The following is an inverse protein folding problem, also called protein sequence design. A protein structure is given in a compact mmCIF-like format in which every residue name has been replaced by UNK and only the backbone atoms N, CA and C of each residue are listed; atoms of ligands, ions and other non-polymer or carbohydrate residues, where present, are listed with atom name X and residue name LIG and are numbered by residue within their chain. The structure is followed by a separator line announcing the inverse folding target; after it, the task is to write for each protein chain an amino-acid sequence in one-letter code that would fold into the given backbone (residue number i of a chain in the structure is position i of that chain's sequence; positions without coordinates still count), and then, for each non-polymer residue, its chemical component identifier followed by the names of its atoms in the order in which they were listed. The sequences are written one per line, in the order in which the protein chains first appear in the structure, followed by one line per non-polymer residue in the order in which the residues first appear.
data_IF_643074669405
#
_entry.id   IF_643074669405
#
_cell.length_a   1.000
_cell.length_b   1.000
_cell.length_c   1.000
_cell.angle_alpha   90.00
_cell.angle_beta   90.00
_cell.angle_gamma   90.00
#
_symmetry.space_group_name_H-M   'P 1'
#
loop_
_entity.id
_entity.type
_entity.pdbx_description
1 polymer ?
#
# COMPACT_ATOMS: atom_id res chain seq x y z
N UNK A 1 13.26 2.22 -4.59
CA UNK A 1 13.53 1.40 -6.27
C UNK A 1 14.44 0.54 -6.09
N UNK A 2 15.89 0.95 -5.97
CA UNK A 2 17.17 -0.26 -6.08
C UNK A 2 16.70 -1.18 -5.18
N UNK A 3 16.21 -1.27 -3.49
CA UNK A 3 15.69 -2.32 -3.14
C UNK A 3 14.48 -3.34 -3.39
N UNK A 4 13.47 -2.23 -4.00
CA UNK A 4 12.00 -3.17 -4.45
C UNK A 4 12.60 -4.21 -5.41
N UNK A 5 13.39 -3.25 -6.45
CA UNK A 5 13.59 -4.37 -7.70
C UNK A 5 14.43 -5.21 -7.25
N UNK A 6 15.81 -5.55 -6.13
CA UNK A 6 16.53 -6.70 -5.68
C UNK A 6 15.50 -7.56 -5.35
N UNK A 7 14.43 -7.36 -4.55
CA UNK A 7 13.40 -8.45 -4.30
C UNK A 7 12.66 -8.97 -5.23
N UNK A 8 12.30 -8.10 -6.26
CA UNK A 8 10.89 -8.75 -6.96
C UNK A 8 11.73 -8.64 -8.73
N UNK A 9 12.67 -8.30 -8.86
CA UNK A 9 13.52 -8.59 -9.88
C UNK A 9 13.69 -9.53 -11.23
N UNK A 10 13.77 -10.90 -10.64
CA UNK A 10 13.37 -11.65 -11.05
C UNK A 10 12.09 -12.14 -11.56
N UNK A 11 10.65 -11.96 -10.63
CA UNK A 11 9.76 -12.02 -11.04
C UNK A 11 9.08 -10.91 -12.49
N UNK A 12 10.03 -9.71 -12.05
CA UNK A 12 9.84 -8.73 -13.08
C UNK A 12 10.01 -8.75 -14.64
N UNK A 13 11.63 -9.18 -14.39
CA UNK A 13 12.32 -9.70 -15.57
C UNK A 13 11.74 -11.23 -16.40
N UNK A 14 10.91 -11.91 -15.49
CA UNK A 14 10.46 -13.01 -15.64
C UNK A 14 9.04 -12.94 -16.83
N UNK A 15 8.35 -11.86 -16.38
CA UNK A 15 7.19 -11.21 -17.00
C UNK A 15 6.97 -9.87 -18.35
N UNK A 16 8.65 -9.29 -18.10
CA UNK A 16 9.07 -8.70 -19.02
C UNK A 16 9.57 -9.41 -20.15
N UNK A 17 10.10 -10.37 -20.16
CA UNK A 17 10.14 -11.18 -21.27
C UNK A 17 9.82 -12.66 -22.07
N UNK A 18 8.49 -12.98 -20.85
CA UNK A 18 7.89 -14.01 -21.17
C UNK A 18 6.24 -12.79 -21.59
N UNK A 19 5.68 -12.23 -21.42
CA UNK A 19 4.91 -11.18 -22.21
C UNK A 19 5.08 -9.81 -22.76
N UNK A 20 6.08 -9.22 -22.56
CA UNK A 20 5.85 -7.84 -23.02
C UNK A 20 7.33 -7.78 -24.47
N UNK A 21 7.68 -9.42 -24.49
CA UNK A 21 9.30 -9.32 -25.31
C UNK A 21 10.23 -8.43 -25.33
N UNK A 22 9.92 -7.68 -23.68
CA UNK A 22 11.53 -6.68 -23.32
C UNK A 22 12.35 -7.46 -22.91
N UNK A 23 13.73 -6.59 -23.04
CA UNK A 23 15.44 -7.02 -22.35
C UNK A 23 14.78 -7.06 -21.16
N UNK A 24 15.52 -7.96 -20.49
CA UNK A 24 15.73 -7.46 -18.97
C UNK A 24 16.03 -7.07 -18.33
N UNK A 25 15.91 -6.03 -17.23
CA UNK A 25 16.63 -5.27 -16.53
C UNK A 25 17.98 -5.50 -15.26
N UNK A 26 18.92 -5.15 -15.77
CA UNK A 26 20.02 -5.75 -15.22
C UNK A 26 20.10 -4.33 -14.08
N UNK A 27 20.85 -5.24 -12.51
CA UNK A 27 21.65 -4.35 -11.35
C UNK A 27 22.24 -3.36 -12.11
N UNK A 28 22.39 -1.94 -11.67
CA UNK A 28 23.35 -1.06 -12.28
C UNK A 28 22.80 -0.23 -13.81
N UNK A 29 21.56 -0.85 -14.18
CA UNK A 29 21.31 -0.31 -15.37
C UNK A 29 20.18 1.64 -15.39
N UNK A 30 20.52 1.87 -14.23
CA UNK A 30 20.08 3.34 -14.09
C UNK A 30 18.35 3.57 -14.16
N UNK A 31 17.66 1.79 -14.23
CA UNK A 31 16.11 1.72 -14.82
C UNK A 31 15.33 2.07 -12.89
N UNK A 32 16.46 2.01 -11.89
CA UNK A 32 16.17 2.26 -10.82
C UNK A 32 15.80 3.33 -10.33
N UNK A 33 16.24 4.37 -11.23
CA UNK A 33 15.72 5.61 -11.27
C UNK A 33 15.54 6.13 -12.83
N UNK A 34 14.48 5.58 -13.24
CA UNK A 34 13.94 5.77 -14.00
C UNK A 34 12.78 6.84 -13.96
N UNK A 35 12.11 6.65 -12.53
CA UNK A 35 11.27 7.34 -12.38
C UNK A 35 11.83 9.14 -12.24
N UNK A 36 12.87 9.45 -11.47
CA UNK A 36 13.17 10.52 -11.32
C UNK A 36 14.28 11.47 -12.67
N UNK A 37 14.83 10.52 -13.49
CA UNK A 37 15.39 10.50 -14.64
C UNK A 37 14.40 10.80 -15.94
N UNK A 38 13.04 9.99 -15.87
CA UNK A 38 12.37 9.84 -17.27
C UNK A 38 11.14 11.19 -16.82
N UNK A 39 11.54 11.78 -15.49
CA UNK A 39 10.19 12.47 -15.13
C UNK A 39 8.76 12.11 -14.30
N UNK A 40 8.92 10.45 -15.13
CA UNK A 40 7.63 10.05 -14.40
C UNK A 40 6.72 10.40 -13.44
N UNK A 41 5.43 11.00 -13.40
CA UNK A 41 4.63 11.20 -12.82
C UNK A 41 3.97 10.51 -12.15
N UNK A 42 4.04 10.78 -10.61
CA UNK A 42 3.61 9.56 -9.34
C UNK A 42 3.70 10.42 -7.83
N UNK A 43 2.17 9.54 -7.41
CA UNK A 43 1.09 10.21 -6.78
C UNK A 43 1.67 9.47 -5.48
N UNK A 44 1.77 10.25 -4.14
CA UNK A 44 1.73 9.87 -2.83
C UNK A 44 0.86 9.63 -2.00
N UNK A 45 0.22 8.94 -1.71
CA UNK A 45 -1.25 8.21 -1.12
C UNK A 45 -1.29 8.31 0.08
N UNK A 46 -1.21 9.53 0.72
CA UNK A 46 -1.31 9.79 1.96
C UNK A 46 -2.40 11.56 2.31
N UNK A 47 -2.83 11.75 3.37
CA UNK A 47 -3.31 13.42 4.16
C UNK A 47 -2.21 13.78 3.78
N UNK A 48 -1.81 15.11 3.14
CA UNK A 48 -1.36 15.96 3.38
C UNK A 48 -1.45 17.02 4.63
N UNK A 49 -2.30 16.50 5.32
CA UNK A 49 -2.46 17.13 6.73
C UNK A 49 -1.51 16.15 7.75
N UNK A 50 -1.66 15.26 7.26
CA UNK A 50 -0.41 13.79 7.94
C UNK A 50 1.17 14.24 7.81
N UNK A 51 1.28 14.57 6.40
CA UNK A 51 2.34 14.96 5.94
C UNK A 51 2.37 15.83 4.89
N UNK A 52 2.71 17.14 4.51
CA UNK A 52 2.71 17.98 3.40
C UNK A 52 3.96 17.28 2.24
N UNK A 53 3.62 17.67 1.26
CA UNK A 53 4.97 17.49 -0.15
C UNK A 53 6.40 17.92 0.69
N UNK A 54 7.11 17.24 1.10
CA UNK A 54 8.59 17.66 1.23
C UNK A 54 9.16 18.73 0.35
N UNK A 55 9.83 19.72 0.37
CA UNK A 55 10.46 21.14 -0.50
C UNK A 55 11.55 20.36 -1.31
N UNK A 56 12.16 19.34 -0.86
CA UNK A 56 13.30 18.33 -1.82
C UNK A 56 12.89 17.18 -2.66
N UNK A 57 11.26 17.30 -2.59
CA UNK A 57 10.39 16.05 -3.89
C UNK A 57 10.16 17.34 -5.03
N UNK A 58 10.48 16.11 -6.04
CA UNK A 58 10.35 16.52 -7.47
C UNK A 58 8.71 16.74 -7.78
N UNK A 59 8.65 17.84 -8.77
CA UNK A 59 7.64 18.58 -9.48
C UNK A 59 6.22 17.61 -9.58
N UNK A 60 7.09 16.60 -10.33
CA UNK A 60 6.43 15.64 -10.93
C UNK A 60 5.75 14.73 -9.99
N UNK A 61 6.08 14.72 -8.57
CA UNK A 61 5.64 13.94 -7.37
C UNK A 61 4.61 15.14 -6.66
N UNK A 62 2.98 14.35 -6.53
CA UNK A 62 1.74 14.89 -6.17
C UNK A 62 1.48 14.43 -4.82
N UNK A 63 1.51 14.84 -3.58
CA UNK A 63 0.89 14.19 -2.20
C UNK A 63 -0.94 14.34 -2.23
N UNK A 64 -1.55 13.21 -3.07
CA UNK A 64 -3.09 13.14 -3.32
C UNK A 64 -4.06 13.11 -2.49
N UNK A 65 -3.76 12.14 -1.01
CA UNK A 65 -4.51 12.34 -0.26
C UNK A 65 -4.59 10.73 0.17
N UNK A 66 -5.54 9.80 1.16
CA UNK A 66 -5.76 8.61 1.06
C UNK A 66 -6.96 8.40 0.25
N UNK A 67 -6.78 7.31 -0.28
CA UNK A 67 -7.80 6.34 -0.54
C UNK A 67 -8.68 5.46 -0.15
N UNK A 68 -9.97 6.13 0.33
CA UNK A 68 -10.97 5.67 1.00
C UNK A 68 -11.60 4.51 0.11
N UNK A 69 -11.93 2.97 0.29
CA UNK A 69 -13.59 3.16 -0.60
C UNK A 69 -14.35 4.05 -0.19
N UNK A 70 -15.43 4.05 -1.15
CA UNK A 70 -16.34 4.99 -1.29
C UNK A 70 -17.00 5.17 0.06
N UNK A 71 -17.47 5.98 0.83
CA UNK A 71 -18.06 5.47 2.43
C UNK A 71 -19.76 5.33 1.82
N UNK A 72 -20.30 5.64 1.07
CA UNK A 72 -21.44 5.77 0.43
C UNK A 72 -21.68 4.07 -0.02
N UNK A 73 -20.09 3.63 -0.63
CA UNK A 73 -20.88 2.08 -0.89
C UNK A 73 -20.49 1.58 0.19
N UNK A 74 -21.89 0.94 0.86
CA UNK A 74 -22.18 0.09 2.11
C UNK A 74 -21.56 -0.96 1.60
N UNK A 75 -20.36 -1.30 2.43
CA UNK A 75 -20.03 -3.04 2.42
C UNK A 75 -21.07 -3.75 2.65
N UNK A 76 -21.48 -4.90 1.55
CA UNK A 76 -22.48 -5.99 2.20
C UNK A 76 -22.10 -6.48 3.57
N UNK A 77 -22.28 -6.08 4.62
CA UNK A 77 -22.17 -6.55 5.80
C UNK A 77 -23.36 -7.80 5.93
N UNK A 78 -23.00 -9.05 6.19
CA UNK A 78 -24.03 -10.18 6.58
C UNK A 78 -24.21 -9.66 8.10
N UNK A 79 -25.49 -8.96 8.10
CA UNK A 79 -25.81 -8.33 10.02
C UNK A 79 -26.23 -9.59 10.35
N UNK A 80 -26.88 -10.77 10.11
CA UNK A 80 -27.02 -12.11 10.21
C UNK A 80 -25.77 -12.93 11.29
N UNK A 81 -25.04 -13.37 9.96
CA UNK A 81 -23.59 -13.47 10.70
C UNK A 81 -22.86 -13.16 11.88
N UNK A 82 -22.96 -11.54 11.73
CA UNK A 82 -22.02 -10.84 12.80
C UNK A 82 -23.14 -9.98 14.24
N UNK A 83 -24.58 -10.43 13.59
CA UNK A 83 -25.60 -9.68 14.85
C UNK A 83 -25.08 -9.63 16.22
N UNK A 84 -24.38 -10.36 17.08
CA UNK A 84 -24.15 -10.49 18.46
C UNK A 84 -22.66 -9.13 18.18
N UNK A 85 -21.97 -9.01 17.17
CA UNK A 85 -21.38 -8.17 17.43
C UNK A 85 -21.71 -6.79 17.45
N UNK A 86 -22.77 -7.13 16.40
CA UNK A 86 -23.48 -5.42 16.38
C UNK A 86 -23.76 -4.97 17.32
N UNK A 87 -25.37 -5.76 18.29
CA UNK A 87 -25.06 -5.71 19.61
C UNK A 87 -24.53 -5.42 21.27
N UNK A 88 -23.11 -5.96 20.61
CA UNK A 88 -22.14 -5.59 21.22
C UNK A 88 -21.44 -4.13 21.33
N UNK A 89 -21.55 -4.03 20.07
CA UNK A 89 -21.04 -2.68 19.33
C UNK A 89 -22.00 -1.37 20.21
N UNK A 90 -23.06 -2.00 20.22
CA UNK A 90 -24.18 -0.91 20.20
C UNK A 90 -24.76 -0.78 22.05
N UNK A 91 -24.57 -2.10 22.33
CA UNK A 91 -24.88 -1.77 24.03
C UNK A 91 -24.16 -1.10 24.97
N UNK A 92 -22.84 -0.36 24.77
CA UNK A 92 -22.04 0.50 26.08
C UNK A 92 -21.32 0.85 25.25
N UNK A 93 -20.13 1.54 26.26
CA UNK A 93 -19.46 2.27 25.92
C UNK A 93 -18.48 2.72 24.73
N UNK A 94 -18.27 3.18 23.53
CA UNK A 94 -17.33 3.26 22.51
C UNK A 94 -16.32 2.03 22.82
N UNK A 95 -16.21 0.80 21.93
CA UNK A 95 -15.19 0.17 22.01
C UNK A 95 -13.72 0.77 21.73
N UNK A 96 -12.75 -0.08 22.60
CA UNK A 96 -11.55 0.15 21.56
C UNK A 96 -11.25 -1.18 20.28
N UNK A 97 -10.69 -0.10 19.31
CA UNK A 97 -9.76 -0.98 18.48
C UNK A 97 -8.66 -1.49 18.13
N UNK A 98 -8.04 -3.07 18.37
CA UNK A 98 -6.86 -3.41 18.13
C UNK A 98 -6.44 -4.06 17.11
N UNK A 99 -5.53 -3.46 16.39
CA UNK A 99 -5.06 -4.22 15.14
C UNK A 99 -3.87 -4.19 14.81
N UNK A 100 -2.69 -4.95 14.64
CA UNK A 100 -1.54 -4.93 14.55
C UNK A 100 -1.06 -5.04 13.14
N UNK A 101 -2.04 -5.20 11.97
CA UNK A 101 -1.89 -5.52 10.65
C UNK A 101 -1.71 -7.28 10.39
N UNK A 102 -1.45 -8.01 9.43
CA UNK A 102 -1.16 -9.37 9.20
C UNK A 102 0.52 -8.93 9.76
N UNK A 103 0.63 -9.71 11.02
CA UNK A 103 1.79 -9.96 10.99
C UNK A 103 2.09 -11.85 11.51
N UNK A 104 3.21 -12.27 11.46
CA UNK A 104 3.29 -13.46 11.20
C UNK A 104 4.44 -14.07 12.77
N UNK A 105 3.52 -14.53 13.58
CA UNK A 105 4.22 -14.56 15.29
C UNK A 105 4.43 -16.20 15.17
N UNK A 106 5.58 -16.66 15.54
CA UNK A 106 6.01 -17.91 15.23
C UNK A 106 5.22 -18.47 16.26
N UNK A 107 5.42 -18.39 17.75
CA UNK A 107 5.43 -18.48 19.20
C UNK A 107 4.71 -17.61 19.79
N UNK A 108 3.39 -17.59 20.08
CA UNK A 108 2.55 -16.51 20.90
C UNK A 108 2.56 -16.61 22.03
N UNK A 109 3.20 -17.69 22.96
CA UNK A 109 3.65 -17.60 24.37
C UNK A 109 4.76 -16.74 24.75
N UNK A 110 5.65 -16.59 24.09
CA UNK A 110 6.90 -15.80 24.52
C UNK A 110 6.92 -14.17 24.10
N UNK A 111 5.14 -14.38 24.26
CA UNK A 111 4.71 -12.40 23.96
C UNK A 111 4.58 -11.98 25.46
#
# INVERSE_FOLDING_TARGET
ESLQFASFGPSINGWRRSKLKLHAVTIGSGISSAIPTCRIPFSAMWSPSFVPKPRDWPEQCRVVGTFSQDKKAASVIDEVKFAEKIEWLESGPAPIFIGFGSMVIEDTSQL
#
